data_IF_477049283882
#
_entry.id   IF_477049283882
#
_cell.length_a   1.000
_cell.length_b   1.000
_cell.length_c   1.000
_cell.angle_alpha   90.00
_cell.angle_beta   90.00
_cell.angle_gamma   90.00
#
_symmetry.space_group_name_H-M   'P 1'
#
loop_
_entity.id
_entity.type
_entity.pdbx_description
1 polymer ?
#
# COMPACT_ATOMS: atom_id res chain seq x y z
N UNK A 1 -23.39 -1.08 -5.65
CA UNK A 1 -24.44 -1.21 -6.47
C UNK A 1 -24.40 -3.62 -6.71
N UNK A 2 -23.68 -3.30 -7.76
CA UNK A 2 -23.71 -4.66 -8.36
C UNK A 2 -23.07 -6.10 -7.35
N UNK A 3 -22.19 -5.55 -6.44
CA UNK A 3 -21.61 -6.33 -5.28
C UNK A 3 -21.84 -5.76 -3.68
N UNK A 4 -23.24 -5.81 -3.21
CA UNK A 4 -23.33 -5.15 -2.07
C UNK A 4 -22.04 -4.92 -0.94
N UNK A 5 -22.17 -6.09 -0.65
CA UNK A 5 -21.35 -6.83 0.66
C UNK A 5 -20.15 -7.18 0.13
N UNK A 6 -19.20 -6.92 -0.58
CA UNK A 6 -17.90 -8.07 -1.44
C UNK A 6 -16.74 -6.23 -0.75
N UNK A 7 -15.49 -7.16 0.25
CA UNK A 7 -14.90 -6.52 0.22
C UNK A 7 -13.51 -6.37 -0.77
N UNK A 8 -13.18 -5.48 -1.90
CA UNK A 8 -12.34 -5.46 -2.99
C UNK A 8 -10.81 -5.00 -2.87
N UNK A 9 -10.12 -5.36 -3.51
CA UNK A 9 -8.74 -5.18 -2.77
C UNK A 9 -8.19 -3.89 -4.78
N UNK A 10 -7.68 -2.79 -4.04
CA UNK A 10 -7.23 -2.01 -5.28
C UNK A 10 -5.48 -2.30 -5.91
N UNK A 11 -5.26 -3.35 -7.16
CA UNK A 11 -4.03 -2.87 -7.88
C UNK A 11 -3.73 -1.96 -8.59
N UNK A 12 -2.64 -1.69 -8.61
CA UNK A 12 -2.02 -0.77 -9.46
C UNK A 12 -2.15 0.75 -8.80
N UNK A 13 -1.98 0.90 -7.67
CA UNK A 13 -2.75 1.84 -6.58
C UNK A 13 -1.91 2.76 -6.30
N UNK A 14 -0.32 2.28 -6.54
CA UNK A 14 0.70 3.56 -6.25
C UNK A 14 0.19 5.21 -6.86
N UNK A 15 0.39 5.79 -5.92
CA UNK A 15 -0.23 7.54 -6.16
C UNK A 15 1.22 8.47 -7.07
N UNK A 16 2.48 7.61 -6.82
CA UNK A 16 3.39 8.07 -7.80
C UNK A 16 3.64 9.49 -7.42
N UNK A 17 4.36 9.70 -5.69
CA UNK A 17 4.37 11.10 -5.71
C UNK A 17 5.42 11.92 -6.47
N UNK A 18 5.20 13.36 -7.02
CA UNK A 18 6.04 13.96 -7.54
C UNK A 18 7.14 14.53 -7.07
N UNK A 19 7.29 14.39 -5.91
CA UNK A 19 8.40 15.31 -5.17
C UNK A 19 9.68 13.97 -5.06
N UNK A 20 8.74 13.00 -4.95
CA UNK A 20 10.41 11.33 -5.00
C UNK A 20 10.70 11.13 -6.40
N UNK A 21 9.96 11.79 -7.16
CA UNK A 21 10.04 10.91 -8.54
C UNK A 21 11.65 12.52 -9.24
N UNK A 22 11.26 13.76 -8.21
CA UNK A 22 11.75 14.68 -8.74
C UNK A 22 12.90 14.89 -7.65
N UNK A 23 13.46 14.16 -6.63
CA UNK A 23 14.18 13.61 -5.76
C UNK A 23 14.97 12.63 -6.59
N UNK A 24 14.37 11.68 -7.56
CA UNK A 24 15.39 10.81 -8.07
C UNK A 24 15.72 11.47 -8.99
N UNK A 25 15.49 12.63 -9.54
CA UNK A 25 15.55 12.56 -10.77
C UNK A 25 17.24 14.20 -10.51
N UNK A 26 16.77 14.64 -9.61
CA UNK A 26 17.59 15.26 -8.98
C UNK A 26 19.20 15.00 -8.66
N UNK A 27 19.32 14.09 -7.97
CA UNK A 27 20.74 13.22 -7.78
C UNK A 27 20.80 11.94 -9.30
N UNK A 28 20.74 12.13 -10.41
CA UNK A 28 21.40 11.74 -11.49
C UNK A 28 20.20 10.26 -11.99
N UNK A 29 19.00 10.26 -11.40
CA UNK A 29 18.07 9.53 -12.37
C UNK A 29 17.66 10.18 -13.55
N UNK A 30 17.05 9.44 -14.33
CA UNK A 30 16.21 10.19 -15.60
C UNK A 30 14.88 9.17 -15.85
N UNK A 31 14.40 9.36 -14.39
CA UNK A 31 12.79 8.51 -14.53
C UNK A 31 11.80 9.28 -15.57
N UNK A 32 11.08 9.01 -16.35
CA UNK A 32 10.45 9.67 -17.07
C UNK A 32 9.06 9.99 -16.16
N UNK A 33 8.22 11.21 -17.18
CA UNK A 33 7.03 11.63 -16.41
C UNK A 33 6.24 10.43 -16.20
N UNK A 34 5.78 10.21 -14.94
CA UNK A 34 4.73 8.72 -14.27
C UNK A 34 3.61 9.71 -13.28
N UNK A 35 2.60 9.05 -14.00
CA UNK A 35 1.22 9.51 -12.66
C UNK A 35 0.85 8.19 -12.46
N UNK A 36 0.17 8.16 -11.10
CA UNK A 36 -0.69 7.46 -10.37
C UNK A 36 -2.02 7.51 -10.25
N UNK A 37 -2.37 6.71 -9.08
CA UNK A 37 -3.31 7.21 -8.89
C UNK A 37 -3.51 8.25 -7.53
N UNK A 38 -4.43 9.42 -7.88
CA UNK A 38 -4.25 10.22 -7.16
C UNK A 38 -5.08 9.73 -5.91
N UNK A 39 -4.73 10.29 -4.55
CA UNK A 39 -4.77 10.12 -3.17
C UNK A 39 -6.48 10.09 -2.88
N UNK A 40 -7.09 10.86 -3.42
CA UNK A 40 -8.38 11.55 -3.49
C UNK A 40 -9.58 10.47 -3.89
N UNK A 41 -8.74 9.63 -5.01
CA UNK A 41 -9.46 8.89 -5.60
C UNK A 41 -9.41 7.29 -5.08
N UNK A 42 -8.00 7.19 -4.59
CA UNK A 42 -8.54 6.01 -3.43
C UNK A 42 -9.41 6.07 -2.21
N UNK A 43 -9.13 7.36 -1.79
CA UNK A 43 -10.09 7.74 -0.49
C UNK A 43 -11.42 7.34 -0.78
N UNK A 44 -11.43 8.01 -1.97
CA UNK A 44 -13.08 8.43 -2.90
C UNK A 44 -13.26 5.86 -2.84
N UNK A 45 -12.73 5.01 -3.43
CA UNK A 45 -12.76 3.95 -3.34
C UNK A 45 -12.95 2.88 -2.08
N UNK A 46 -12.07 3.86 -0.80
CA UNK A 46 -12.39 3.26 0.56
C UNK A 46 -13.73 3.50 0.66
N UNK A 47 -14.86 4.58 0.47
CA UNK A 47 -15.60 4.88 0.67
C UNK A 47 -17.19 3.83 0.23
N UNK A 48 -16.27 3.01 -1.22
CA UNK A 48 -17.40 2.42 -1.97
C UNK A 48 -16.45 0.76 -1.74
N UNK A 49 -16.41 0.04 -1.01
CA UNK A 49 -15.55 -1.05 -0.29
C UNK A 49 -14.73 -1.77 -0.47
N UNK A 50 -13.60 -0.59 -1.17
CA UNK A 50 -11.91 -0.92 -1.22
C UNK A 50 -11.57 -1.37 0.23
N UNK A 51 -10.60 -2.50 0.14
CA UNK A 51 -10.80 -2.97 1.78
C UNK A 51 -9.08 -2.93 1.98
N UNK A 52 -8.61 -3.11 1.05
CA UNK A 52 -7.21 -3.42 0.90
C UNK A 52 -6.48 -2.57 -0.44
N UNK A 53 -5.30 -1.71 -0.22
CA UNK A 53 -4.47 -1.24 -1.03
C UNK A 53 -2.99 -1.52 -1.29
N UNK A 54 -2.93 -1.80 -2.44
CA UNK A 54 -1.53 -1.41 -2.69
C UNK A 54 -0.58 -1.11 -3.26
N UNK A 55 0.34 -0.61 -2.47
CA UNK A 55 1.65 0.41 -2.26
C UNK A 55 2.59 0.14 -2.76
N UNK A 56 3.13 -0.06 -3.83
CA UNK A 56 4.84 -0.53 -3.72
C UNK A 56 5.25 0.68 -4.59
N UNK A 57 5.07 0.74 -5.65
CA UNK A 57 6.24 1.71 -6.72
C UNK A 57 6.43 3.18 -5.44
N UNK A 58 5.93 3.90 -4.96
CA UNK A 58 5.78 4.92 -3.99
C UNK A 58 6.90 4.92 -2.76
N UNK A 59 6.65 3.29 -2.18
CA UNK A 59 8.13 2.86 -1.38
C UNK A 59 9.16 2.43 -2.30
N UNK A 60 9.31 2.28 -3.66
CA UNK A 60 10.96 1.85 -4.21
C UNK A 60 11.38 3.32 -4.74
N UNK A 61 10.14 4.49 -4.99
CA UNK A 61 10.80 5.60 -5.42
C UNK A 61 11.47 6.47 -3.85
N UNK A 62 11.02 6.15 -2.59
CA UNK A 62 11.04 6.61 -1.65
C UNK A 62 12.78 5.88 -1.22
N UNK A 63 13.31 4.96 -1.82
CA UNK A 63 14.20 3.90 -1.03
C UNK A 63 15.09 4.65 -2.21
N UNK A 64 14.79 4.37 -3.58
CA UNK A 64 15.96 4.68 -4.52
C UNK A 64 16.08 6.49 -4.33
N UNK A 65 15.36 7.16 -4.18
CA UNK A 65 15.61 8.67 -4.11
C UNK A 65 16.83 8.83 -3.15
N UNK A 66 16.50 8.36 -1.94
CA UNK A 66 16.69 8.22 -0.39
C UNK A 66 18.70 8.08 -0.58
N UNK A 67 19.02 6.44 -1.39
CA UNK A 67 19.83 6.56 -1.53
C UNK A 67 20.75 7.30 -2.72
N UNK A 68 20.36 7.50 -4.33
CA UNK A 68 20.59 8.29 -4.79
C UNK A 68 21.17 9.39 -4.00
N UNK A 69 20.17 10.38 -3.47
CA UNK A 69 20.51 11.82 -2.70
C UNK A 69 22.19 11.60 -1.71
N UNK A 70 22.28 10.33 -1.16
CA UNK A 70 23.38 9.97 0.02
C UNK A 70 23.94 9.54 -0.99
N UNK A 71 24.32 8.70 -1.74
CA UNK A 71 25.60 8.21 -2.94
C UNK A 71 26.26 9.69 -3.70
N UNK A 72 25.49 10.67 -3.97
CA UNK A 72 25.53 11.84 -4.45
C UNK A 72 26.20 13.26 -3.93
N UNK A 73 25.90 13.11 -2.47
CA UNK A 73 26.27 13.81 -1.08
C UNK A 73 27.57 13.66 -0.82
N UNK A 74 27.47 11.91 -0.58
CA UNK A 74 29.12 11.64 -0.48
C UNK A 74 29.67 10.36 -0.94
N UNK A 75 30.29 10.77 -2.34
CA UNK A 75 30.58 9.78 -3.37
C UNK A 75 31.33 9.10 -2.69
N UNK A 76 32.37 9.05 -1.70
CA UNK A 76 33.07 8.25 -1.47
C UNK A 76 32.62 7.18 -0.17
N UNK A 77 31.43 6.93 -0.28
CA UNK A 77 30.62 6.34 0.70
C UNK A 77 30.60 4.96 -0.08
N UNK A 78 30.89 3.95 0.68
CA UNK A 78 30.67 2.15 0.18
C UNK A 78 30.15 1.34 1.07
N UNK A 79 29.84 2.20 2.41
CA UNK A 79 29.10 0.86 3.16
C UNK A 79 27.58 0.52 3.34
N UNK A 80 27.14 -0.09 2.49
CA UNK A 80 25.37 -0.21 2.83
C UNK A 80 24.73 0.20 3.80
N UNK A 81 25.33 0.32 4.72
CA UNK A 81 24.53 0.40 5.88
C UNK A 81 24.41 1.99 5.87
N UNK A 82 25.44 2.61 5.75
CA UNK A 82 24.91 4.23 5.34
C UNK A 82 23.98 4.70 4.83
N UNK A 83 23.70 3.78 3.14
CA UNK A 83 22.71 4.67 2.54
C UNK A 83 21.34 3.75 2.64
N UNK A 84 21.24 2.45 3.14
CA UNK A 84 20.42 1.69 3.50
C UNK A 84 19.42 2.37 4.79
N UNK A 85 20.04 2.96 5.77
CA UNK A 85 19.52 3.77 7.03
C UNK A 85 18.57 4.63 6.68
N UNK A 86 19.16 5.66 5.70
CA UNK A 86 17.86 7.04 5.08
C UNK A 86 16.99 6.49 4.15
N UNK A 87 17.33 5.05 3.32
CA UNK A 87 16.07 4.70 2.41
C UNK A 87 14.98 3.97 3.33
N UNK A 88 15.39 3.08 4.41
CA UNK A 88 14.57 3.21 5.31
C UNK A 88 13.59 3.82 5.53
N UNK A 89 14.29 5.05 6.10
CA UNK A 89 13.30 6.28 6.83
C UNK A 89 12.78 6.84 6.04
N UNK A 90 13.45 6.81 4.56
CA UNK A 90 12.50 7.37 3.32
C UNK A 90 10.92 6.35 3.28
N UNK A 91 11.12 5.37 3.47
CA UNK A 91 10.38 4.37 3.35
C UNK A 91 9.07 4.35 4.27
N UNK A 92 9.73 4.49 5.30
CA UNK A 92 9.18 4.21 6.72
C UNK A 92 8.18 5.88 6.54
N UNK A 93 8.00 6.74 6.36
CA UNK A 93 7.37 8.07 6.40
C UNK A 93 6.47 8.00 5.51
N UNK A 94 6.68 7.14 3.97
CA UNK A 94 5.74 7.06 3.13
C UNK A 94 4.42 5.98 3.26
N UNK A 95 5.29 4.90 4.35
CA UNK A 95 4.17 3.97 5.15
C UNK A 95 3.17 4.97 5.96
N UNK A 96 3.98 5.26 6.83
CA UNK A 96 2.97 6.59 7.37
C UNK A 96 2.11 7.16 6.88
N UNK A 97 2.48 8.03 6.11
CA UNK A 97 1.76 8.95 5.27
C UNK A 97 0.48 7.98 4.42
N UNK A 98 0.55 7.08 4.33
CA UNK A 98 -0.56 5.92 4.04
C UNK A 98 -1.48 6.09 4.45
N UNK A 99 -0.87 5.25 5.92
CA UNK A 99 -2.13 5.04 6.99
C UNK A 99 -2.52 5.99 7.36
N UNK A 100 -2.17 7.06 7.00
CA UNK A 100 -3.01 8.40 7.85
C UNK A 100 -4.32 8.59 6.98
N UNK A 101 -3.40 9.05 5.49
CA UNK A 101 -4.47 9.07 4.16
C UNK A 101 -5.30 7.69 3.96
N UNK A 102 -5.32 7.41 4.58
CA UNK A 102 -6.17 5.71 3.90
C UNK A 102 -7.26 5.13 4.95
N UNK A 103 -6.79 5.97 6.53
CA UNK A 103 -7.71 5.55 7.56
C UNK A 103 -7.00 4.84 8.53
N UNK A 104 -6.08 4.01 8.49
CA UNK A 104 -5.68 3.29 8.97
C UNK A 104 -4.77 3.02 10.04
N UNK A 105 -4.12 5.19 10.61
CA UNK A 105 -3.64 5.26 11.84
C UNK A 105 -4.79 4.94 13.05
N UNK A 106 -4.09 4.50 14.20
CA UNK A 106 -4.56 4.35 15.11
C UNK A 106 -5.63 3.28 15.63
N UNK A 107 -5.48 1.90 14.21
CA UNK A 107 -6.40 0.81 14.43
C UNK A 107 -5.81 -0.34 14.75
N UNK A 108 -4.45 0.12 15.08
CA UNK A 108 -3.94 -1.64 15.26
C UNK A 108 -3.96 -2.19 16.58
N UNK A 109 -4.04 -1.25 17.70
CA UNK A 109 -4.82 -1.88 19.25
C UNK A 109 -6.01 -2.31 18.99
N UNK A 110 -7.06 -1.69 18.10
CA UNK A 110 -8.72 -2.35 17.95
C UNK A 110 -8.10 -3.35 16.99
N UNK A 111 -7.18 -4.41 16.43
CA UNK A 111 -7.08 -5.90 15.84
C UNK A 111 -6.75 -6.48 17.08
N UNK A 112 -7.67 -8.01 17.09
CA UNK A 112 -7.12 -8.63 17.77
C UNK A 112 -6.91 -10.18 16.44
N UNK A 113 -5.91 -10.54 16.98
CA UNK A 113 -5.14 -11.33 15.71
C UNK A 113 -6.35 -13.16 16.08
N UNK A 114 -6.95 -13.45 15.31
CA UNK A 114 -7.52 -15.08 15.70
C UNK A 114 -6.19 -16.20 15.60
N UNK A 115 -6.39 -16.59 16.12
CA UNK A 115 -5.24 -17.50 16.93
C UNK A 115 -6.04 -18.96 15.59
N UNK A 116 -4.75 -19.40 14.71
CA UNK A 116 -5.17 -20.82 14.17
C UNK A 116 -6.24 -21.89 14.82
N UNK A 117 -6.27 -21.99 16.12
CA UNK A 117 -7.31 -22.68 16.36
C UNK A 117 -8.81 -22.27 16.44
N UNK A 118 -8.70 -20.90 16.65
CA UNK A 118 -9.83 -20.22 16.62
C UNK A 118 -10.72 -20.73 14.97
N UNK A 119 -9.46 -19.63 13.78
CA UNK A 119 -9.78 -19.90 12.63
C UNK A 119 -10.22 -21.50 11.99
N UNK A 120 -9.47 -22.38 11.87
CA UNK A 120 -10.17 -23.69 12.14
C UNK A 120 -11.38 -23.99 12.43
N UNK A 121 -11.75 -23.36 13.58
CA UNK A 121 -12.96 -23.95 13.91
C UNK A 121 -14.15 -22.65 13.24
N UNK A 122 -14.03 -22.09 12.83
CA UNK A 122 -14.50 -20.75 11.82
C UNK A 122 -14.79 -21.89 10.46
N UNK A 123 -13.86 -21.94 9.95
CA UNK A 123 -13.60 -23.22 8.38
C UNK A 123 -14.76 -24.18 8.54
N UNK A 124 -15.00 -25.07 10.03
CA UNK A 124 -15.02 -26.65 10.04
C UNK A 124 -16.56 -26.35 10.49
N UNK A 125 -17.17 -25.07 10.88
CA UNK A 125 -18.40 -24.49 10.83
C UNK A 125 -19.24 -24.13 9.89
N UNK A 126 -18.72 -23.87 8.68
CA UNK A 126 -19.02 -23.44 7.55
C UNK A 126 -19.28 -21.68 7.59
N UNK A 127 -18.87 -20.94 8.90
CA UNK A 127 -18.92 -19.34 9.21
C UNK A 127 -18.90 -18.97 7.82
N UNK A 128 -17.61 -19.54 7.13
CA UNK A 128 -17.19 -18.60 6.01
C UNK A 128 -17.13 -19.14 4.69
N UNK A 129 -18.34 -20.26 4.63
CA UNK A 129 -18.55 -20.34 3.11
C UNK A 129 -19.23 -19.48 2.32
N UNK A 130 -18.88 -19.42 1.23
CA UNK A 130 -19.47 -18.27 0.17
C UNK A 130 -21.21 -18.03 0.38
N UNK A 131 -21.93 -17.40 0.96
CA UNK A 131 -23.09 -17.24 0.86
C UNK A 131 -23.80 -16.22 -0.90
N UNK A 132 -24.21 -17.45 -1.57
CA UNK A 132 -24.57 -16.65 -3.05
C UNK A 132 -26.08 -16.40 -2.74
N UNK A 133 -26.35 -15.19 -2.75
CA UNK A 133 -27.85 -14.51 -2.50
C UNK A 133 -28.98 -15.40 -3.14
N UNK A 134 -30.26 -15.48 -3.17
CA UNK A 134 -30.89 -16.20 -3.97
C UNK A 134 -31.71 -15.71 -5.30
N UNK A 135 -30.94 -15.11 -5.61
CA UNK A 135 -31.15 -14.07 -7.37
C UNK A 135 -30.36 -15.20 -7.85
N UNK A 136 -29.28 -16.01 -7.92
CA UNK A 136 -28.23 -17.02 -8.55
C UNK A 136 -28.77 -18.03 -8.94
N UNK A 137 -29.99 -18.59 -8.18
CA UNK A 137 -30.31 -19.94 -8.85
C UNK A 137 -31.50 -19.88 -9.79
N UNK A 138 -31.89 -18.90 -10.28
CA UNK A 138 -32.69 -18.47 -11.45
C UNK A 138 -32.31 -18.56 -12.82
N UNK A 139 -30.93 -19.35 -12.77
CA UNK A 139 -30.53 -19.21 -14.33
C UNK A 139 -29.69 -20.91 -14.56
N UNK A 140 -30.60 -21.99 -14.80
CA UNK A 140 -30.39 -23.00 -14.96
C UNK A 140 -31.51 -23.56 -16.09
#
# INVERSE_FOLDING_TARGET
RRLPDTHLVMHGSSSVPQDLQDIINAYGGQMPQTWGVPVEEIQRGIKHGVRKINIDTDNRMAMTGAVRKLLAEKPGEFDPRAWLKPAKEAMRKVCQQRFQEFGCEGQASKIRPLSTAQMAKRYASGELNPHFGASATKAA
#
